data_IF_984861701998
#
_entry.id   IF_984861701998
#
_cell.length_a   1.000
_cell.length_b   1.000
_cell.length_c   1.000
_cell.angle_alpha   90.00
_cell.angle_beta   90.00
_cell.angle_gamma   90.00
#
_symmetry.space_group_name_H-M   'P 1'
#
loop_
_entity.id
_entity.type
_entity.pdbx_description
1 polymer ?
#
# COMPACT_ATOMS: atom_id res chain seq x y z
N UNK A 1 26.82 -51.03 37.14
CA UNK A 1 25.52 -50.50 35.90
C UNK A 1 25.06 -48.90 36.79
N UNK A 2 25.67 -47.74 37.18
CA UNK A 2 25.25 -46.71 37.37
C UNK A 2 24.82 -45.63 36.10
N UNK A 3 23.99 -45.12 36.25
CA UNK A 3 23.40 -44.02 36.25
C UNK A 3 22.03 -43.89 36.97
N UNK A 4 21.57 -42.57 37.33
CA UNK A 4 20.78 -42.68 38.57
C UNK A 4 20.19 -40.81 37.97
N UNK A 5 18.75 -40.89 37.54
CA UNK A 5 17.99 -39.36 37.11
C UNK A 5 18.44 -38.57 35.98
N UNK A 6 17.82 -37.44 35.57
CA UNK A 6 16.33 -37.18 36.51
C UNK A 6 15.57 -36.69 35.19
N UNK A 7 13.78 -36.48 35.68
CA UNK A 7 12.68 -35.79 34.50
C UNK A 7 12.82 -34.43 34.67
N UNK A 8 13.20 -33.86 33.16
CA UNK A 8 13.39 -32.34 32.82
C UNK A 8 13.69 -32.08 31.40
N UNK A 9 13.02 -31.56 30.70
CA UNK A 9 12.71 -30.33 30.92
C UNK A 9 11.34 -29.76 30.06
N UNK A 10 10.13 -29.56 30.19
CA UNK A 10 9.20 -28.77 29.01
C UNK A 10 9.89 -27.68 29.08
N UNK A 11 10.29 -27.65 27.55
CA UNK A 11 10.60 -26.62 27.16
C UNK A 11 9.76 -25.27 26.90
N UNK A 12 9.39 -24.50 27.89
CA UNK A 12 8.75 -23.21 28.05
C UNK A 12 9.84 -21.81 27.37
N UNK A 13 10.19 -21.58 26.71
CA UNK A 13 9.08 -19.94 26.83
C UNK A 13 9.65 -19.10 25.21
N UNK A 14 8.33 -18.28 24.91
CA UNK A 14 8.30 -17.40 24.35
C UNK A 14 9.42 -16.21 23.84
N UNK A 15 10.09 -16.11 22.79
CA UNK A 15 11.18 -14.95 22.75
C UNK A 15 11.41 -14.41 21.53
N UNK A 16 11.17 -13.94 20.38
CA UNK A 16 11.97 -14.00 19.19
C UNK A 16 12.24 -14.31 18.23
N UNK A 17 10.77 -14.22 16.89
CA UNK A 17 10.91 -14.63 15.93
C UNK A 17 12.05 -13.45 14.92
N UNK A 18 13.26 -14.09 14.91
CA UNK A 18 14.04 -13.75 14.34
C UNK A 18 14.14 -12.99 13.16
N UNK A 19 13.79 -11.73 12.98
CA UNK A 19 13.57 -10.85 12.34
C UNK A 19 14.91 -10.90 11.27
N UNK A 20 14.86 -11.23 10.29
CA UNK A 20 15.76 -11.60 8.91
C UNK A 20 16.28 -10.16 8.84
N UNK A 21 16.04 -8.77 9.33
CA UNK A 21 16.32 -7.63 9.27
C UNK A 21 17.83 -7.55 10.16
N UNK A 22 19.13 -8.10 9.73
CA UNK A 22 20.40 -7.39 10.41
C UNK A 22 21.09 -5.98 10.10
N UNK A 23 21.85 -5.85 10.83
CA UNK A 23 22.51 -4.29 11.12
C UNK A 23 23.44 -3.89 9.65
N UNK A 24 23.79 -5.16 8.92
CA UNK A 24 24.65 -5.39 7.65
C UNK A 24 23.35 -4.72 6.68
N UNK A 25 21.98 -5.72 6.64
CA UNK A 25 21.18 -4.99 5.90
C UNK A 25 20.60 -3.48 6.20
N UNK A 26 20.42 -3.19 7.01
CA UNK A 26 20.29 -1.54 7.29
C UNK A 26 21.64 -0.85 6.80
N UNK A 27 22.37 -1.18 7.11
CA UNK A 27 23.83 -0.40 6.68
C UNK A 27 23.38 -0.55 4.93
N UNK A 28 23.38 -1.42 4.35
CA UNK A 28 23.21 -1.61 3.16
C UNK A 28 21.87 -0.65 2.59
N UNK A 29 20.91 -0.57 3.36
CA UNK A 29 19.40 -0.14 3.23
C UNK A 29 20.34 1.92 3.10
N UNK A 30 20.87 2.06 4.00
CA UNK A 30 21.12 3.58 3.83
C UNK A 30 22.26 3.88 2.85
N UNK A 31 22.61 2.97 2.15
CA UNK A 31 23.73 2.91 1.33
C UNK A 31 23.33 3.59 -0.68
N UNK A 32 22.36 2.65 -0.31
CA UNK A 32 20.83 2.21 -1.22
C UNK A 32 20.37 4.37 -2.05
N UNK A 33 20.08 4.93 -0.41
CA UNK A 33 20.02 6.33 -0.74
C UNK A 33 20.84 7.02 -1.65
N UNK A 34 21.81 6.98 -1.55
CA UNK A 34 23.36 7.41 -2.42
C UNK A 34 23.47 6.92 -3.39
N UNK A 35 23.68 5.52 -3.73
CA UNK A 35 23.87 4.76 -4.59
C UNK A 35 23.02 4.30 -5.84
N UNK A 36 21.63 4.61 -5.64
CA UNK A 36 20.52 4.05 -6.44
C UNK A 36 20.95 4.65 -7.59
N UNK A 37 21.66 5.60 -7.88
CA UNK A 37 21.84 5.68 -9.46
C UNK A 37 22.59 4.90 -9.72
N UNK A 38 23.80 4.55 -9.24
CA UNK A 38 24.59 3.79 -9.77
C UNK A 38 23.90 2.12 -10.22
N UNK A 39 23.17 1.97 -9.00
CA UNK A 39 22.29 1.27 -9.55
C UNK A 39 21.21 1.11 -10.57
N UNK A 40 21.54 2.01 -11.26
CA UNK A 40 20.73 1.92 -12.67
C UNK A 40 19.25 2.64 -12.58
N UNK A 41 18.74 2.64 -11.58
CA UNK A 41 18.11 3.26 -11.36
C UNK A 41 17.69 5.04 -11.22
N UNK A 42 16.60 5.54 -12.00
CA UNK A 42 15.95 6.89 -12.28
C UNK A 42 15.18 7.49 -11.19
N UNK A 43 14.99 7.14 -10.85
CA UNK A 43 14.17 6.90 -8.88
C UNK A 43 14.27 6.34 -7.75
N UNK A 44 14.17 6.50 -6.57
CA UNK A 44 14.67 5.78 -5.33
C UNK A 44 13.26 5.17 -5.27
N UNK A 45 12.74 3.57 -5.01
CA UNK A 45 11.56 3.37 -5.15
C UNK A 45 11.40 2.38 -3.51
N UNK A 46 10.54 1.63 -3.07
CA UNK A 46 10.78 0.52 -2.30
C UNK A 46 11.08 -0.65 -2.89
N UNK A 47 10.74 -0.83 -4.07
CA UNK A 47 11.10 -1.94 -5.17
C UNK A 47 12.21 -1.86 -5.61
N UNK A 48 12.88 -0.71 -5.83
CA UNK A 48 14.14 -0.38 -6.19
C UNK A 48 15.29 -0.97 -4.86
N UNK A 49 14.62 -0.52 -3.37
CA UNK A 49 15.26 -0.74 -2.15
C UNK A 49 15.29 -2.06 -2.12
N UNK A 50 13.89 -2.99 -2.26
CA UNK A 50 13.88 -4.85 -2.47
C UNK A 50 14.82 -4.89 -3.08
N UNK A 51 15.08 -4.88 -4.01
CA UNK A 51 15.85 -5.50 -5.70
C UNK A 51 17.55 -5.28 -4.88
N UNK A 52 17.90 -3.80 -4.52
CA UNK A 52 19.35 -3.36 -4.06
C UNK A 52 19.85 -4.19 -2.88
N UNK A 53 18.57 -4.48 -2.13
CA UNK A 53 18.59 -5.41 -0.39
C UNK A 53 18.79 -6.94 -1.08
N UNK A 54 18.34 -7.65 -2.15
CA UNK A 54 18.00 -8.65 -2.88
C UNK A 54 17.13 -9.43 -1.40
N UNK A 55 15.96 -8.59 -1.48
CA UNK A 55 14.84 -9.22 -0.08
C UNK A 55 13.34 -8.90 -1.50
N UNK A 56 12.56 -9.98 -0.92
CA UNK A 56 11.09 -9.66 -1.34
C UNK A 56 10.56 -8.43 -0.83
N UNK A 57 9.44 -7.74 -1.63
CA UNK A 57 9.34 -6.29 -1.23
C UNK A 57 8.12 -6.16 -0.20
N UNK A 58 7.12 -7.54 0.25
CA UNK A 58 6.69 -7.92 1.38
C UNK A 58 7.69 -7.90 2.79
N UNK A 59 9.26 -7.99 2.89
CA UNK A 59 9.56 -7.76 3.68
C UNK A 59 10.41 -6.27 3.88
N UNK A 60 10.45 -5.95 3.06
CA UNK A 60 11.03 -4.04 3.09
C UNK A 60 9.56 -3.56 4.22
N UNK A 61 8.57 -4.21 4.07
CA UNK A 61 7.02 -3.53 4.66
C UNK A 61 7.25 -4.08 6.12
N UNK A 62 7.47 -5.07 5.95
CA UNK A 62 7.75 -5.68 7.57
C UNK A 62 8.78 -5.26 8.17
N UNK A 63 9.92 -4.77 7.65
CA UNK A 63 10.97 -4.21 8.66
C UNK A 63 10.43 -3.05 8.83
N UNK A 64 9.79 -2.60 8.26
CA UNK A 64 9.70 -0.90 8.82
C UNK A 64 9.21 -0.86 9.91
N UNK A 65 8.16 -1.98 9.79
CA UNK A 65 6.90 -1.70 10.90
C UNK A 65 7.63 -2.43 12.07
N UNK A 66 8.84 -2.99 12.34
CA UNK A 66 9.60 -3.79 13.34
C UNK A 66 10.66 -3.21 13.64
N UNK A 67 11.29 -2.04 13.05
CA UNK A 67 12.64 -1.40 13.27
C UNK A 67 12.56 0.17 12.94
N UNK A 68 12.43 0.95 14.08
CA UNK A 68 12.63 2.21 13.65
C UNK A 68 13.05 3.33 12.90
N UNK A 69 14.95 2.41 13.00
CA UNK A 69 15.86 3.21 11.72
C UNK A 69 15.75 2.80 10.74
N UNK A 70 15.15 1.17 10.21
CA UNK A 70 14.71 0.70 8.62
C UNK A 70 13.61 1.75 8.29
N UNK A 71 12.15 1.95 9.41
CA UNK A 71 11.10 3.06 8.87
C UNK A 71 11.92 4.37 8.41
N UNK A 72 12.55 4.85 9.06
CA UNK A 72 13.38 6.55 8.34
C UNK A 72 14.04 6.80 7.00
N UNK A 73 14.59 4.53 7.09
CA UNK A 73 15.15 4.85 5.75
C UNK A 73 14.22 4.82 4.45
N UNK A 74 13.02 4.15 4.83
CA UNK A 74 12.05 3.86 3.84
C UNK A 74 11.25 5.30 3.91
N UNK A 75 10.87 5.88 4.44
CA UNK A 75 10.77 7.16 4.79
C UNK A 75 11.30 8.21 3.72
N UNK A 76 12.81 8.52 4.01
CA UNK A 76 13.83 8.70 3.44
C UNK A 76 13.58 8.50 2.27
N UNK A 77 13.64 7.40 1.55
CA UNK A 77 13.51 6.84 0.45
C UNK A 77 12.12 7.44 -0.59
N UNK A 78 10.66 7.27 0.21
CA UNK A 78 10.06 8.08 -0.65
C UNK A 78 10.05 9.51 -0.32
N UNK A 79 10.69 9.91 0.44
CA UNK A 79 10.57 11.50 0.89
C UNK A 79 11.37 12.16 -1.10
N UNK A 80 12.83 11.26 -0.79
CA UNK A 80 13.77 12.06 -1.97
C UNK A 80 12.88 11.10 -3.11
N UNK A 81 12.09 10.20 -3.41
CA UNK A 81 11.69 9.79 -4.70
C UNK A 81 9.80 11.05 -4.64
N UNK A 82 9.51 11.63 -3.77
CA UNK A 82 8.76 12.35 -3.95
C UNK A 82 9.04 14.29 -4.25
N UNK A 83 10.44 14.50 -4.00
CA UNK A 83 11.20 15.58 -4.22
C UNK A 83 11.65 15.55 -6.05
N UNK A 84 12.45 14.15 -6.30
CA UNK A 84 12.85 14.34 -7.85
C UNK A 84 11.35 14.25 -8.67
N UNK A 85 10.43 13.53 -8.39
CA UNK A 85 9.10 13.53 -9.19
C UNK A 85 8.63 14.79 -9.40
N UNK A 86 8.89 15.78 -8.38
CA UNK A 86 8.54 17.74 -8.54
C UNK A 86 9.54 18.37 -9.35
N UNK A 87 10.27 18.11 -9.04
CA UNK A 87 11.27 18.74 -9.81
C UNK A 87 11.69 18.14 -11.29
N UNK A 88 11.61 16.83 -11.57
CA UNK A 88 11.56 16.31 -12.83
C UNK A 88 10.75 16.25 -13.97
N UNK A 89 9.52 16.95 -12.97
CA UNK A 89 8.11 17.06 -13.68
C UNK A 89 8.19 18.07 -13.90
N UNK A 90 8.87 19.50 -13.72
CA UNK A 90 8.48 20.45 -13.28
C UNK A 90 10.03 21.28 -14.44
N UNK A 91 10.55 19.96 -14.64
CA UNK A 91 11.97 20.44 -15.37
C UNK A 91 12.02 19.79 -17.01
N UNK A 92 11.09 19.12 -16.94
CA UNK A 92 10.38 18.42 -18.12
C UNK A 92 10.90 17.04 -18.59
N UNK A 93 11.93 16.35 -17.43
CA UNK A 93 12.92 15.35 -17.35
C UNK A 93 12.21 13.92 -17.47
N UNK A 94 10.93 14.26 -16.80
CA UNK A 94 10.00 12.82 -16.52
C UNK A 94 8.21 13.03 -17.51
N UNK A 95 8.38 11.72 -17.55
CA UNK A 95 7.17 12.23 -17.97
C UNK A 95 6.01 11.93 -17.21
N UNK A 96 5.14 13.58 -17.40
CA UNK A 96 4.12 14.24 -16.49
C UNK A 96 3.49 12.92 -16.02
N UNK A 97 2.28 11.91 -17.32
CA UNK A 97 1.50 11.26 -16.43
C UNK A 97 2.14 9.96 -15.44
N UNK A 98 3.08 9.61 -15.56
CA UNK A 98 3.71 8.92 -15.03
C UNK A 98 4.14 9.36 -13.86
N UNK A 99 4.75 10.72 -13.54
CA UNK A 99 5.03 11.41 -12.41
C UNK A 99 3.65 11.64 -11.64
N UNK A 100 2.61 11.87 -12.14
CA UNK A 100 1.11 12.25 -12.10
C UNK A 100 0.60 11.32 -10.75
N UNK A 101 0.86 9.87 -11.64
CA UNK A 101 0.70 8.84 -10.86
C UNK A 101 1.98 8.48 -9.71
N UNK A 102 2.66 8.58 -9.80
CA UNK A 102 3.78 8.15 -8.73
C UNK A 102 2.94 9.35 -7.36
N UNK A 103 3.13 10.33 -7.93
CA UNK A 103 2.55 11.64 -6.56
C UNK A 103 1.90 11.69 -6.17
N UNK A 104 0.67 10.64 -6.83
CA UNK A 104 -0.72 10.15 -6.07
C UNK A 104 -0.63 9.27 -4.83
N UNK A 105 0.77 8.59 -4.69
CA UNK A 105 1.13 7.45 -3.68
C UNK A 105 1.64 8.30 -2.52
N UNK A 106 1.79 9.97 -2.88
CA UNK A 106 2.44 10.57 -2.18
C UNK A 106 1.58 11.54 -1.19
N UNK A 107 0.06 11.43 -1.44
CA UNK A 107 -1.15 12.10 -1.05
C UNK A 107 -1.18 13.40 -1.70
N UNK A 108 -0.29 13.33 -3.43
CA UNK A 108 -1.08 14.34 -3.79
C UNK A 108 -2.41 14.01 -4.98
N UNK A 109 -3.56 14.46 -4.80
CA UNK A 109 -4.64 14.49 -5.69
C UNK A 109 -5.10 15.48 -6.47
N UNK A 110 -5.41 15.35 -8.05
CA UNK A 110 -6.06 16.18 -9.21
C UNK A 110 -7.56 16.27 -8.71
N UNK A 111 -7.60 17.68 -7.88
CA UNK A 111 -9.31 18.03 -8.12
C UNK A 111 -9.81 18.23 -9.50
N UNK A 112 -10.93 17.59 -9.81
CA UNK A 112 -11.29 18.45 -10.78
C UNK A 112 -13.43 18.30 -10.83
N UNK A 113 -13.59 20.06 -11.28
CA UNK A 113 -14.57 20.56 -11.15
C UNK A 113 -15.29 20.23 -12.24
N UNK A 114 -16.37 19.58 -12.47
CA UNK A 114 -17.15 18.94 -13.85
C UNK A 114 -18.17 19.62 -13.26
N UNK A 115 -18.36 20.94 -14.31
CA UNK A 115 -19.88 21.19 -14.29
C UNK A 115 -20.97 20.74 -15.19
N UNK A 116 -22.15 19.90 -15.00
CA UNK A 116 -22.50 18.83 -15.42
C UNK A 116 -23.80 19.49 -16.01
N UNK A 117 -23.62 20.90 -16.50
CA UNK A 117 -24.85 21.73 -16.94
C UNK A 117 -24.70 21.63 -18.26
N UNK A 118 -25.78 21.37 -18.97
CA UNK A 118 -25.75 21.63 -20.28
C UNK A 118 -26.24 22.69 -20.84
N UNK A 119 -25.75 23.84 -21.99
CA UNK A 119 -26.09 24.90 -21.82
C UNK A 119 -27.74 24.81 -23.44
N UNK A 120 -27.75 23.26 -23.87
CA UNK A 120 -28.94 23.43 -24.41
C UNK A 120 -30.21 22.70 -23.45
N UNK A 121 -30.09 22.46 -22.48
CA UNK A 121 -30.88 21.98 -21.41
C UNK A 121 -31.42 20.58 -22.06
N UNK A 122 -30.45 19.82 -21.97
CA UNK A 122 -30.74 18.50 -22.28
C UNK A 122 -30.71 17.36 -21.11
N UNK A 123 -30.07 17.89 -20.58
CA UNK A 123 -29.82 17.57 -19.12
C UNK A 123 -30.70 17.86 -18.36
N UNK A 124 -31.50 17.16 -18.34
CA UNK A 124 -32.84 17.47 -17.42
C UNK A 124 -32.98 16.10 -16.51
N UNK A 125 -33.42 15.97 -15.01
CA UNK A 125 -33.69 15.01 -14.17
C UNK A 125 -35.02 14.09 -14.53
N UNK A 126 -34.99 12.80 -15.32
CA UNK A 126 -36.01 11.81 -15.43
C UNK A 126 -36.63 11.39 -14.35
N UNK A 127 -37.86 11.67 -13.10
CA UNK A 127 -38.58 10.82 -12.24
C UNK A 127 -39.10 9.81 -13.07
N UNK A 128 -38.96 8.24 -12.45
CA UNK A 128 -39.96 7.65 -12.78
C UNK A 128 -40.19 7.00 -11.73
N UNK A 129 -41.89 7.16 -11.19
CA UNK A 129 -42.36 6.85 -10.09
C UNK A 129 -43.44 5.56 -10.45
N UNK A 130 -42.65 4.48 -9.72
CA UNK A 130 -43.61 3.28 -9.91
C UNK A 130 -44.24 3.21 -9.12
N UNK A 131 -45.94 2.81 -9.31
CA UNK A 131 -46.27 2.45 -7.68
C UNK A 131 -46.47 0.96 -8.08
N UNK A 132 -46.17 0.35 -7.17
CA UNK A 132 -46.58 -0.84 -6.12
C UNK A 132 -47.82 -0.47 -5.80
N UNK A 133 -49.02 -1.46 -6.37
CA UNK A 133 -50.47 -1.78 -6.08
C UNK A 133 -49.92 -2.69 -4.57
N UNK A 134 -50.98 -3.17 -3.91
CA UNK A 134 -50.47 -3.92 -2.74
C UNK A 134 -51.09 -5.18 -3.29
N UNK A 135 -50.44 -6.43 -3.12
CA UNK A 135 -50.57 -7.72 -3.47
C UNK A 135 -52.08 -8.05 -3.20
N UNK A 136 -53.05 -9.17 -4.21
CA UNK A 136 -54.72 -9.17 -3.63
C UNK A 136 -54.05 -10.88 -3.27
N UNK A 137 -53.69 -11.48 -2.28
CA UNK A 137 -53.38 -12.15 -1.78
C UNK A 137 -54.62 -12.70 -0.78
N UNK A 138 -55.47 -13.14 -1.77
CA UNK A 138 -56.53 -13.86 -1.43
C UNK A 138 -56.48 -15.15 -0.75
N UNK A 139 -56.24 -15.38 0.52
CA UNK A 139 -56.06 -16.82 1.01
C UNK A 139 -57.55 -17.21 0.77
N UNK A 140 -57.39 -18.62 -0.24
CA UNK A 140 -58.31 -19.46 -0.75
C UNK A 140 -58.58 -20.85 0.68
N UNK A 141 -58.89 -20.19 1.44
CA UNK A 141 -58.81 -20.97 2.68
C UNK A 141 -60.45 -22.03 2.68
N UNK A 142 -59.91 -23.18 1.90
CA UNK A 142 -61.05 -24.18 2.24
C UNK A 142 -61.19 -24.57 4.04
N UNK A 143 -62.25 -25.00 4.31
CA UNK A 143 -62.54 -25.85 5.22
C UNK A 143 -64.36 -25.43 5.65
N UNK A 144 -64.51 -27.10 5.44
CA UNK A 144 -65.79 -28.14 5.46
C UNK A 144 -66.73 -27.31 6.97
N UNK A 145 -67.75 -27.26 7.03
CA UNK A 145 -68.64 -28.33 7.91
C UNK A 145 -70.04 -28.00 7.75
#
# INVERSE_FOLDING_TARGET
MNDDTPHGVVSESNAGRKSNLTPELITKAKLYINEFREGGFVLPTVEGLAYYLGVARSSVYKYEGEDSEFSDIVETVRQLQAIMLINGGLMGDFNASIAKVMMTKHGYSDKQEIDNTSSDGSMKPVFNIVGVSPDDNSASGDRTE
#
